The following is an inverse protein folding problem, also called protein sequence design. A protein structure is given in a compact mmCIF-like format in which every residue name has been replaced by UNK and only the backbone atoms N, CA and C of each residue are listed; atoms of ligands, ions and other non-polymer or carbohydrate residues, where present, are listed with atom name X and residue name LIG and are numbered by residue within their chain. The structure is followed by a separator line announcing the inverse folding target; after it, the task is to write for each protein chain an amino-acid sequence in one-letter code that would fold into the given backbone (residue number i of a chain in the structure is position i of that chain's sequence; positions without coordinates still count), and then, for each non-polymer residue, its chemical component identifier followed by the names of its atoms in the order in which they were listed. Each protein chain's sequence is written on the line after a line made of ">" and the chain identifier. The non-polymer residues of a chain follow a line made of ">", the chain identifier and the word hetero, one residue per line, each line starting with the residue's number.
data_IF_724412973740
#
_entry.id   IF_724412973740
#
_cell.length_a   1.000
_cell.length_b   1.000
_cell.length_c   1.000
_cell.angle_alpha   90.00
_cell.angle_beta   90.00
_cell.angle_gamma   90.00
#
_symmetry.space_group_name_H-M   'P 1'
#
loop_
_entity.id
_entity.type
_entity.pdbx_description
1 polymer ?
#
# COMPACT_ATOMS: atom_id res chain seq x y z
N UNK A 1 0.49 3.86 10.81
CA UNK A 1 0.94 3.32 12.04
C UNK A 1 1.91 4.01 12.90
N UNK A 2 2.37 3.62 14.29
CA UNK A 2 3.22 3.94 14.63
C UNK A 2 4.97 3.68 14.17
N UNK A 3 5.36 2.70 13.21
CA UNK A 3 6.24 2.32 13.36
C UNK A 3 6.72 3.54 11.40
N UNK A 4 5.36 3.83 10.71
CA UNK A 4 5.45 4.64 9.47
C UNK A 4 5.38 6.10 10.23
N UNK A 5 5.02 6.45 11.78
CA UNK A 5 5.38 7.66 12.23
C UNK A 5 6.72 7.98 12.74
N UNK A 6 7.31 6.87 13.43
CA UNK A 6 8.63 6.79 13.54
C UNK A 6 9.12 7.02 12.45
N UNK A 7 9.27 6.61 11.08
CA UNK A 7 10.15 7.04 10.41
C UNK A 7 9.54 8.50 9.70
N UNK A 8 8.84 8.67 9.63
CA UNK A 8 8.54 10.38 9.51
C UNK A 8 9.68 11.05 9.83
N UNK A 9 9.30 11.06 11.34
CA UNK A 9 10.07 11.96 12.54
C UNK A 9 11.48 11.65 12.30
N UNK A 10 12.15 10.16 12.07
CA UNK A 10 13.57 9.77 11.81
C UNK A 10 13.72 9.15 11.00
N UNK A 11 14.05 9.86 9.61
CA UNK A 11 14.64 8.77 8.33
C UNK A 11 15.93 7.63 8.50
N UNK A 12 15.92 6.96 8.18
CA UNK A 12 16.95 5.90 8.74
C UNK A 12 17.68 5.23 9.69
N UNK A 13 17.30 6.25 11.14
CA UNK A 13 17.27 5.50 12.09
C UNK A 13 17.07 4.01 13.20
N UNK A 14 15.95 3.79 13.15
CA UNK A 14 15.83 2.34 14.26
C UNK A 14 14.73 1.35 13.91
N UNK A 15 14.42 1.48 12.65
CA UNK A 15 12.98 0.75 11.86
C UNK A 15 13.41 0.31 10.51
N UNK A 16 14.94 0.26 9.99
CA UNK A 16 15.34 -0.09 8.87
C UNK A 16 15.76 -1.62 8.79
N UNK A 17 15.46 -2.15 7.40
CA UNK A 17 14.55 -2.32 6.98
C UNK A 17 13.26 -2.36 7.50
N UNK A 18 11.98 -1.62 7.40
CA UNK A 18 10.53 -1.72 7.39
C UNK A 18 9.70 -2.58 6.21
N UNK A 19 8.89 -3.83 6.63
CA UNK A 19 8.44 -4.70 5.84
C UNK A 19 6.86 -4.19 6.50
N UNK A 20 5.80 -4.07 5.81
CA UNK A 20 4.35 -3.99 5.57
C UNK A 20 3.98 -5.07 5.44
N UNK A 21 2.74 -6.63 6.12
CA UNK A 21 2.76 -7.26 5.59
C UNK A 21 1.44 -7.29 5.91
N UNK A 22 0.67 -8.15 5.13
CA UNK A 22 -1.07 -8.31 5.33
C UNK A 22 -1.92 -8.86 4.02
N UNK A 23 -3.15 -9.25 4.43
CA UNK A 23 -3.75 -9.95 2.86
C UNK A 23 -3.68 -8.64 2.25
N UNK A 24 -4.27 -8.90 1.08
CA UNK A 24 -4.97 -8.07 -0.14
C UNK A 24 -6.10 -6.95 0.49
N UNK A 25 -6.10 -5.46 -0.29
CA UNK A 25 -7.00 -4.41 0.21
C UNK A 25 -7.03 -4.37 1.97
N UNK A 26 -5.79 -4.64 2.89
CA UNK A 26 -5.45 -3.94 3.67
C UNK A 26 -5.18 -2.41 4.15
N UNK A 27 -4.73 -1.94 2.71
CA UNK A 27 -4.49 -0.48 2.65
C UNK A 27 -2.69 -0.39 2.94
N UNK A 28 -1.36 -1.68 2.38
CA UNK A 28 -0.28 -1.50 2.18
C UNK A 28 0.11 -0.97 1.74
N UNK A 29 -0.02 -0.84 0.04
CA UNK A 29 0.20 0.61 -0.62
C UNK A 29 -0.09 1.25 -0.35
N UNK A 30 -1.18 2.18 -0.11
CA UNK A 30 -1.83 3.20 0.73
C UNK A 30 -0.92 3.64 1.64
N UNK A 31 -0.57 3.24 2.91
CA UNK A 31 0.49 3.05 4.01
C UNK A 31 1.36 3.80 3.11
N UNK A 32 2.23 2.84 2.70
CA UNK A 32 3.29 3.12 2.13
C UNK A 32 3.76 4.16 1.49
N UNK A 33 2.79 4.18 0.40
CA UNK A 33 2.38 6.17 -0.53
C UNK A 33 2.66 7.12 0.83
N UNK A 34 1.68 6.92 1.55
CA UNK A 34 1.06 8.04 2.53
C UNK A 34 2.59 8.56 3.00
N UNK A 35 3.12 7.43 3.36
CA UNK A 35 4.68 7.72 4.22
C UNK A 35 5.13 8.20 3.24
N UNK A 36 5.75 8.19 2.12
CA UNK A 36 6.64 8.94 0.85
C UNK A 36 6.11 9.94 1.12
N UNK A 37 4.31 10.24 0.76
CA UNK A 37 4.05 11.87 0.51
C UNK A 37 4.69 12.30 2.18
N UNK A 38 4.48 11.64 2.89
CA UNK A 38 4.96 12.59 4.52
C UNK A 38 6.49 13.34 4.45
N UNK A 39 7.01 12.02 4.10
CA UNK A 39 8.72 12.05 3.98
C UNK A 39 9.02 13.65 3.18
N UNK A 40 8.27 13.69 1.79
CA UNK A 40 8.42 14.73 1.44
C UNK A 40 7.71 15.89 1.58
N UNK A 41 7.32 15.80 2.32
CA UNK A 41 6.94 17.66 2.78
C UNK A 41 8.30 18.11 4.21
N UNK A 42 8.98 16.77 5.04
CA UNK A 42 8.78 17.41 5.88
C UNK A 42 10.76 17.39 5.87
N UNK A 43 11.38 16.40 4.47
CA UNK A 43 12.61 16.38 4.35
C UNK A 43 13.04 17.10 2.59
N UNK A 44 13.97 17.33 2.52
CA UNK A 44 14.59 17.39 0.74
C UNK A 44 15.28 16.77 0.15
N UNK A 45 15.18 15.32 1.37
CA UNK A 45 15.54 14.15 0.43
C UNK A 45 14.36 13.57 -0.93
N UNK A 46 15.40 13.22 -1.85
CA UNK A 46 14.49 12.23 -2.78
C UNK A 46 13.73 11.16 -2.08
N UNK A 47 12.84 10.25 -2.60
CA UNK A 47 12.07 9.35 -2.52
C UNK A 47 11.69 8.60 -3.31
N UNK A 48 12.18 7.33 -3.49
CA UNK A 48 12.24 6.54 -4.91
C UNK A 48 11.12 5.53 -4.56
N UNK A 49 10.30 5.03 -5.55
CA UNK A 49 9.28 3.56 -5.38
C UNK A 49 9.63 2.49 -6.65
N UNK A 50 9.92 1.75 -6.37
CA UNK A 50 9.95 0.69 -7.08
C UNK A 50 8.57 -0.25 -6.81
N UNK A 51 8.15 -0.75 -8.08
CA UNK A 51 6.77 -1.05 -7.75
C UNK A 51 6.62 -3.00 -8.35
N UNK A 52 6.97 -3.69 -7.91
CA UNK A 52 6.85 -5.13 -7.91
C UNK A 52 6.86 -5.77 -9.53
N UNK A 53 5.27 -5.08 -9.71
CA UNK A 53 4.57 -5.32 -11.39
C UNK A 53 5.76 -4.66 -12.29
N UNK A 54 5.81 -3.14 -11.97
CA UNK A 54 6.61 -2.39 -13.18
C UNK A 54 8.15 -3.50 -13.14
N UNK A 55 8.84 -3.85 -11.98
CA UNK A 55 10.09 -4.16 -11.87
C UNK A 55 10.22 -5.74 -12.55
N UNK A 56 8.98 -6.85 -12.38
CA UNK A 56 8.85 -8.24 -13.44
C UNK A 56 8.64 -7.77 -14.93
N UNK A 57 7.80 -6.82 -15.11
CA UNK A 57 7.49 -6.38 -16.75
C UNK A 57 9.01 -6.21 -16.98
N UNK A 58 9.94 -5.32 -16.64
CA UNK A 58 11.00 -4.49 -16.90
C UNK A 58 12.12 -6.02 -17.51
N UNK A 59 12.07 -6.85 -16.70
CA UNK A 59 13.35 -7.85 -16.27
C UNK A 59 14.23 -7.60 -15.69
N UNK A 60 14.65 -6.43 -15.48
CA UNK A 60 15.85 -5.39 -14.92
C UNK A 60 15.94 -4.15 -14.21
N UNK A 61 16.37 -4.43 -13.07
CA UNK A 61 17.09 -2.94 -12.75
C UNK A 61 17.32 -1.59 -13.71
N UNK A 62 16.42 -0.62 -13.17
CA UNK A 62 17.92 0.26 -14.13
C UNK A 62 19.25 0.16 -14.08
N UNK A 63 20.38 0.37 -15.49
CA UNK A 63 21.45 -0.14 -15.08
C UNK A 63 22.06 1.45 -14.22
N UNK A 64 22.11 2.66 -14.07
CA UNK A 64 22.12 3.60 -13.18
C UNK A 64 21.09 3.93 -12.06
N UNK A 65 20.97 2.39 -11.44
CA UNK A 65 20.17 2.43 -10.36
C UNK A 65 20.97 3.07 -9.02
N UNK A 66 22.50 2.37 -9.21
CA UNK A 66 23.37 3.09 -8.22
C UNK A 66 23.17 4.66 -7.99
N UNK A 67 23.43 5.39 -9.23
CA UNK A 67 23.77 6.72 -9.19
C UNK A 67 22.12 7.63 -8.72
N UNK A 68 21.40 6.65 -8.86
CA UNK A 68 19.64 7.20 -8.37
C UNK A 68 19.30 7.12 -7.39
N UNK A 69 20.55 6.22 -6.06
CA UNK A 69 20.43 6.47 -5.05
C UNK A 69 20.90 7.56 -4.65
N UNK A 70 22.08 8.80 -5.12
CA UNK A 70 22.56 9.26 -4.39
C UNK A 70 22.43 10.61 -3.64
N UNK A 71 20.80 10.95 -3.52
CA UNK A 71 20.09 11.97 -2.98
C UNK A 71 18.78 11.50 -2.23
N UNK A 72 18.78 9.97 -2.34
CA UNK A 72 17.51 8.68 -2.10
C UNK A 72 17.53 9.10 -0.37
N UNK A 73 16.62 9.54 0.43
CA UNK A 73 16.28 9.19 1.38
C UNK A 73 15.44 8.74 2.17
N UNK A 74 14.68 7.88 1.04
CA UNK A 74 13.33 7.00 1.48
C UNK A 74 13.38 6.35 -0.09
N UNK A 75 13.76 4.94 0.40
CA UNK A 75 13.36 3.72 -0.67
C UNK A 75 11.88 3.03 -0.55
N UNK A 76 11.21 3.21 -1.59
CA UNK A 76 9.36 2.13 -1.48
C UNK A 76 9.84 1.40 -2.19
N UNK A 77 9.30 -0.01 -1.61
CA UNK A 77 9.02 -1.26 -2.79
C UNK A 77 7.60 -1.71 -2.66
N UNK A 78 6.96 -1.59 -3.23
CA UNK A 78 5.72 -2.29 -2.98
C UNK A 78 5.45 -3.48 -4.26
N UNK A 79 4.48 -4.15 -3.26
CA UNK A 79 4.61 -5.82 -4.00
C UNK A 79 5.75 -6.22 -3.88
N UNK A 80 6.26 -6.59 -2.83
CA UNK A 80 7.84 -7.11 -2.81
C UNK A 80 7.70 -8.69 -3.00
N UNK A 81 6.84 -9.42 -2.61
CA UNK A 81 6.25 -10.81 -2.93
C UNK A 81 5.78 -11.19 -4.41
N UNK A 82 6.18 -10.28 -5.26
CA UNK A 82 5.82 -10.73 -6.84
C UNK A 82 6.97 -10.76 -7.17
N UNK A 83 8.32 -10.47 -7.02
CA UNK A 83 9.64 -10.23 -6.87
C UNK A 83 10.48 -11.67 -6.02
N UNK A 84 10.15 -12.03 -5.28
CA UNK A 84 10.75 -13.29 -4.01
C UNK A 84 10.38 -14.25 -4.83
N UNK A 85 9.66 -14.38 -5.65
CA UNK A 85 9.55 -16.00 -6.69
C UNK A 85 10.68 -15.64 -7.94
N UNK A 86 11.13 -14.50 -8.57
CA UNK A 86 11.91 -14.26 -9.29
C UNK A 86 13.63 -14.28 -8.73
N UNK A 87 14.24 -15.50 -9.06
CA UNK A 87 15.75 -15.81 -8.34
C UNK A 87 16.71 -14.52 -8.79
N UNK A 88 16.94 -14.07 -10.50
CA UNK A 88 18.18 -13.12 -10.76
C UNK A 88 17.18 -11.80 -10.64
N UNK A 89 16.24 -11.60 -10.50
CA UNK A 89 15.44 -9.87 -10.29
C UNK A 89 15.50 -9.76 -8.44
N UNK A 90 15.36 -11.18 -7.73
CA UNK A 90 15.42 -11.03 -6.22
C UNK A 90 16.76 -10.76 -5.72
N UNK A 91 17.60 -11.37 -6.47
CA UNK A 91 19.09 -11.57 -6.17
C UNK A 91 19.92 -9.73 -6.51
N UNK A 92 18.96 -9.41 -7.55
CA UNK A 92 19.68 -7.95 -8.07
C UNK A 92 19.47 -6.72 -7.05
N UNK A 93 17.75 -6.99 -6.79
CA UNK A 93 16.98 -6.35 -5.51
C UNK A 93 17.17 -6.10 -4.40
N UNK A 94 17.88 -7.50 -4.22
CA UNK A 94 18.45 -7.55 -2.88
C UNK A 94 20.17 -6.96 -2.49
N UNK A 95 20.88 -7.15 -3.54
CA UNK A 95 21.96 -5.95 -3.50
C UNK A 95 21.46 -4.39 -3.69
N UNK A 96 20.27 -4.21 -4.52
CA UNK A 96 20.19 -2.80 -4.10
C UNK A 96 19.47 -2.20 -2.82
N UNK A 97 18.69 -2.93 -2.20
CA UNK A 97 18.31 -3.15 -0.76
C UNK A 97 19.49 -3.18 -0.06
N UNK A 98 20.64 -3.81 0.10
CA UNK A 98 21.71 -4.30 0.72
C UNK A 98 22.39 -2.28 0.67
N UNK A 99 22.87 -1.95 -0.57
CA UNK A 99 23.74 -1.23 -1.07
C UNK A 99 22.38 0.34 -0.15
N UNK A 100 21.18 0.17 -0.49
CA UNK A 100 20.66 1.65 0.40
C UNK A 100 20.68 1.50 1.80
N UNK A 101 20.72 0.19 2.45
CA UNK A 101 20.95 0.01 3.76
C UNK A 101 22.27 1.21 4.55
N UNK A 102 23.25 0.37 3.17
CA UNK A 102 24.74 1.02 3.99
C UNK A 102 25.02 2.63 3.91
N UNK A 103 24.28 3.14 2.92
CA UNK A 103 23.73 4.31 2.58
C UNK A 103 23.22 5.01 3.39
N UNK A 104 22.61 4.47 4.52
CA UNK A 104 21.44 5.15 5.77
C UNK A 104 20.22 5.21 4.78
N UNK A 105 20.05 5.26 3.71
CA UNK A 105 18.77 5.37 3.17
C UNK A 105 17.78 4.38 3.77
N UNK A 106 16.28 4.94 4.17
CA UNK A 106 14.86 4.47 4.89
C UNK A 106 14.66 3.68 4.09
N UNK A 107 14.80 2.07 4.28
CA UNK A 107 13.76 1.30 3.52
C UNK A 107 12.31 0.73 3.66
N UNK A 108 11.22 0.95 3.57
CA UNK A 108 10.18 0.46 3.35
C UNK A 108 9.45 -0.25 2.55
N UNK A 109 9.22 -1.49 2.67
CA UNK A 109 8.35 -2.82 1.78
C UNK A 109 6.96 -2.76 2.15
N UNK A 110 6.36 -3.18 1.28
CA UNK A 110 5.00 -4.10 1.10
C UNK A 110 4.92 -5.47 0.70
N UNK A 111 4.48 -6.29 1.05
CA UNK A 111 4.50 -7.92 0.90
C UNK A 111 2.98 -8.42 1.57
N UNK A 112 2.81 -9.51 0.60
CA UNK A 112 1.45 -10.74 1.09
C UNK A 112 1.85 -11.14 2.66
N UNK A 113 3.12 -11.95 2.49
CA UNK A 113 3.64 -12.89 3.21
C UNK A 113 4.83 -12.08 3.86
N UNK A 114 5.41 -12.50 4.83
CA UNK A 114 6.89 -12.09 5.34
C UNK A 114 8.23 -13.26 4.77
N UNK A 115 9.06 -12.72 5.05
CA UNK A 115 10.59 -13.76 4.17
C UNK A 115 10.46 -14.95 4.83
N UNK A 116 10.03 -15.34 5.80
CA UNK A 116 9.86 -16.73 6.09
C UNK A 116 9.54 -17.79 4.96
N UNK A 117 8.63 -17.60 4.32
CA UNK A 117 7.71 -18.20 3.37
C UNK A 117 8.46 -17.78 1.74
N UNK A 118 9.34 -16.52 1.54
CA UNK A 118 10.16 -16.88 0.53
C UNK A 118 11.19 -17.60 0.36
N UNK A 119 11.91 -17.97 -1.57
CA UNK A 119 12.86 -18.74 -1.89
C UNK A 119 13.99 -17.84 -0.90
N UNK A 120 14.75 -18.40 -1.18
CA UNK A 120 16.48 -18.08 -0.80
C UNK A 120 16.60 -17.30 -1.57
N UNK A 121 17.30 -16.35 -1.33
CA UNK A 121 17.96 -15.19 -1.85
C UNK A 121 18.45 -14.42 -1.17
N UNK A 122 19.17 -13.29 -2.22
CA UNK A 122 19.91 -11.85 -1.17
C UNK A 122 19.09 -11.11 -0.71
N UNK A 123 17.87 -11.14 -1.72
CA UNK A 123 16.40 -10.44 -0.83
C UNK A 123 16.01 -11.17 0.09
N UNK A 124 15.86 -12.05 0.16
CA UNK A 124 15.57 -13.21 1.58
C UNK A 124 16.93 -12.29 2.65
N UNK A 125 17.66 -13.02 2.46
CA UNK A 125 18.85 -12.14 3.32
C UNK A 125 18.79 -10.85 4.33
N UNK A 126 18.59 -10.24 3.26
CA UNK A 126 18.71 -8.52 3.65
C UNK A 126 17.06 -8.28 4.87
N UNK A 127 15.93 -8.97 3.97
CA UNK A 127 14.76 -8.46 4.45
C UNK A 127 14.24 -9.56 5.64
N UNK A 128 15.36 -10.66 5.68
CA UNK A 128 14.98 -11.36 7.06
C UNK A 128 15.16 -10.71 8.51
N UNK A 129 16.20 -9.50 8.05
CA UNK A 129 16.24 -9.05 9.43
C UNK A 129 15.48 -7.48 9.65
N UNK A 130 14.41 -7.56 8.77
CA UNK A 130 13.51 -6.06 8.56
C UNK A 130 12.75 -6.27 10.17
N UNK A 131 12.51 -4.97 10.59
CA UNK A 131 11.08 -5.06 11.42
C UNK A 131 9.41 -5.20 10.78
N UNK A 132 9.35 -5.89 10.88
CA UNK A 132 7.48 -6.75 10.66
C UNK A 132 6.19 -5.95 11.12
N UNK A 133 5.74 -5.09 10.73
CA UNK A 133 4.43 -4.73 10.65
C UNK A 133 3.48 -5.81 9.92
N UNK A 134 2.65 -6.49 10.61
CA UNK A 134 1.12 -6.94 10.04
C UNK A 134 -0.16 -6.18 9.89
N UNK A 135 -0.60 -5.63 8.77
CA UNK A 135 -1.77 -5.54 9.00
C UNK A 135 -2.95 -6.40 8.68
N UNK A 136 -4.01 -6.47 9.70
CA UNK A 136 -5.05 -7.40 9.95
C UNK A 136 -6.20 -6.93 8.37
N UNK A 137 -7.04 -7.69 7.98
CA UNK A 137 -8.56 -7.01 7.82
C UNK A 137 -9.06 -6.20 8.25
N UNK A 138 -9.55 -5.43 7.56
CA UNK A 138 -10.22 -4.21 7.93
C UNK A 138 -11.37 -5.20 8.41
N UNK A 139 -12.41 -4.38 9.99
CA UNK A 139 -13.50 -4.61 10.40
C UNK A 139 -14.35 -4.72 9.92
N UNK A 140 -15.84 -5.15 9.92
CA UNK A 140 -17.05 -4.39 8.89
C UNK A 140 -17.32 -3.01 9.45
N UNK A 141 -17.32 -2.87 10.73
CA UNK A 141 -17.24 -1.44 11.43
C UNK A 141 -16.75 -0.44 11.31
N UNK A 142 -15.17 -0.98 10.74
CA UNK A 142 -14.54 -0.06 10.66
C UNK A 142 -14.75 0.74 9.23
N UNK A 143 -15.27 -0.50 8.11
CA UNK A 143 -15.33 0.24 6.59
C UNK A 143 -16.67 0.48 7.57
N UNK A 144 -17.80 -0.08 7.58
CA UNK A 144 -18.80 0.96 8.29
C UNK A 144 -18.73 2.60 8.08
N UNK A 145 -17.87 2.84 9.04
CA UNK A 145 -17.33 4.56 9.44
C UNK A 145 -17.16 4.85 8.35
N UNK A 146 -16.02 4.37 7.86
CA UNK A 146 -15.17 4.61 6.35
C UNK A 146 -16.44 5.48 4.81
N UNK A 147 -17.25 4.34 5.08
CA UNK A 147 -18.30 4.19 4.14
C UNK A 147 -19.07 5.85 3.99
N UNK A 148 -19.77 5.71 5.38
CA UNK A 148 -20.74 6.96 5.92
C UNK A 148 -19.44 8.17 5.69
N UNK A 149 -18.56 8.37 6.17
CA UNK A 149 -17.53 9.23 6.03
C UNK A 149 -16.86 9.56 4.61
N UNK A 150 -16.69 8.87 4.11
CA UNK A 150 -16.46 9.05 3.03
C UNK A 150 -17.73 9.42 2.01
N UNK A 151 -18.50 8.96 1.77
CA UNK A 151 -19.92 9.20 1.30
C UNK A 151 -20.09 10.42 1.16
N UNK A 152 -20.56 10.71 2.86
CA UNK A 152 -20.81 12.24 3.16
C UNK A 152 -20.16 13.30 2.56
N UNK A 153 -18.83 13.37 2.41
CA UNK A 153 -17.84 13.87 1.95
C UNK A 153 -17.77 14.19 0.45
N UNK A 154 -18.43 13.10 -0.04
CA UNK A 154 -18.94 13.11 -1.77
C UNK A 154 -20.66 13.44 -2.04
N UNK A 155 -21.22 14.11 -0.81
CA UNK A 155 -22.75 14.37 -1.18
C UNK A 155 -23.69 13.36 -0.73
N UNK A 156 -23.19 12.28 -0.91
CA UNK A 156 -24.44 10.97 -0.25
C UNK A 156 -24.72 10.66 0.84
N UNK A 157 -25.76 10.98 1.13
CA UNK A 157 -26.61 10.83 2.21
C UNK A 157 -27.22 9.00 2.40
N UNK A 158 -25.81 8.21 2.73
CA UNK A 158 -25.93 6.63 3.41
C UNK A 158 -26.74 6.13 4.44
N UNK A 159 -28.34 5.74 4.66
CA UNK A 159 -28.51 5.03 6.05
C UNK A 159 -27.67 3.89 5.83
N UNK A 160 -27.49 3.80 7.59
CA UNK A 160 -26.79 2.64 7.65
C UNK A 160 -27.17 0.85 6.92
N UNK A 161 -28.40 0.87 6.62
CA UNK A 161 -29.49 -0.44 5.47
C UNK A 161 -28.29 -0.19 4.04
N UNK A 162 -28.12 0.82 3.68
CA UNK A 162 -27.38 1.33 2.11
C UNK A 162 -25.90 0.87 2.19
N UNK A 163 -25.36 1.12 3.59
CA UNK A 163 -24.07 0.53 4.13
C UNK A 163 -23.80 -0.75 4.20
N UNK A 164 -24.87 -1.35 4.91
CA UNK A 164 -24.87 -2.93 5.09
C UNK A 164 -24.78 -3.36 2.86
N UNK A 165 -25.59 -3.13 2.76
CA UNK A 165 -26.18 -3.47 1.25
C UNK A 165 -24.78 -3.39 0.72
N UNK A 166 -23.64 -2.43 0.63
CA UNK A 166 -22.79 -1.93 0.49
C UNK A 166 -21.56 -2.87 0.73
N UNK A 167 -21.31 -2.67 1.70
CA UNK A 167 -20.24 -3.95 2.18
C UNK A 167 -20.68 -5.37 2.05
N UNK A 168 -21.95 -5.83 2.35
CA UNK A 168 -22.67 -7.29 1.61
C UNK A 168 -22.01 -7.57 -0.03
N UNK A 169 -21.94 -6.55 -0.45
CA UNK A 169 -21.92 -6.81 -1.99
C UNK A 169 -20.55 -6.73 -2.50
N UNK A 170 -19.69 -5.68 -1.76
CA UNK A 170 -18.16 -5.81 -2.04
C UNK A 170 -17.32 -6.47 -0.93
N UNK A 171 -17.83 -7.10 0.11
CA UNK A 171 -16.94 -7.53 1.05
C UNK A 171 -16.30 -6.43 1.64
N UNK A 172 -15.49 -7.49 2.63
CA UNK A 172 -14.01 -6.31 3.27
C UNK A 172 -13.34 -5.67 2.68
N UNK A 173 -13.17 -5.45 1.00
CA UNK A 173 -12.10 -5.10 0.77
C UNK A 173 -12.15 -3.88 0.24
N UNK A 174 -10.88 -2.83 0.86
CA UNK A 174 -10.97 -1.45 0.63
C UNK A 174 -10.91 -0.78 -0.79
N UNK A 175 -11.01 -1.71 -1.79
CA UNK A 175 -10.96 -0.88 -3.17
C UNK A 175 -12.27 -1.22 -3.94
N UNK A 176 -12.79 -2.22 -3.10
CA UNK A 176 -14.53 -1.98 -3.74
C UNK A 176 -14.95 -0.93 -3.57
N UNK A 177 -14.85 -1.00 -1.77
CA UNK A 177 -15.60 0.01 -1.18
C UNK A 177 -15.65 1.55 -2.02
N UNK A 178 -14.26 1.64 -2.18
CA UNK A 178 -14.13 3.22 -2.89
C UNK A 178 -14.62 2.76 -3.86
N UNK A 179 -14.69 1.87 -4.81
CA UNK A 179 -15.11 1.97 -6.03
C UNK A 179 -16.32 2.26 -6.43
N UNK A 180 -17.00 1.64 -5.22
CA UNK A 180 -18.43 1.31 -5.86
C UNK A 180 -19.25 3.04 -4.96
N UNK A 181 -18.21 3.81 -3.65
CA UNK A 181 -18.87 4.37 -3.39
C UNK A 181 -18.61 5.86 -4.57
N UNK A 182 -18.11 5.67 -5.21
CA UNK A 182 -17.56 6.75 -6.92
C UNK A 182 -18.59 6.64 -7.73
N UNK A 183 -18.75 5.30 -7.57
CA UNK A 183 -20.18 4.70 -8.32
C UNK A 183 -21.56 5.69 -8.33
N UNK A 184 -21.57 5.17 -6.80
CA UNK A 184 -22.85 5.91 -6.50
C UNK A 184 -22.85 7.26 -6.49
N UNK A 185 -21.65 7.91 -6.33
CA UNK A 185 -21.53 9.84 -6.50
C UNK A 185 -22.25 9.88 -7.94
N UNK A 186 -21.18 9.37 -8.53
CA UNK A 186 -21.46 9.62 -10.27
C UNK A 186 -23.33 9.75 -10.53
N UNK A 187 -23.62 8.46 -9.98
CA UNK A 187 -24.87 8.18 -10.05
C UNK A 187 -25.91 9.03 -9.59
N UNK A 188 -25.95 9.61 -8.11
CA UNK A 188 -26.25 10.48 -7.81
C UNK A 188 -26.54 12.07 -8.61
N UNK A 189 -24.88 12.61 -8.64
CA UNK A 189 -24.83 13.28 -9.99
C UNK A 189 -25.74 13.83 -10.87
N UNK A 190 -26.08 12.54 -11.55
CA UNK A 190 -26.86 13.00 -12.57
C UNK A 190 -28.58 12.34 -12.38
N UNK A 191 -28.73 12.75 -11.13
CA UNK A 191 -30.09 13.14 -10.76
C UNK A 191 -31.33 11.65 -10.41
N UNK A 192 -30.06 10.30 -10.93
CA UNK A 192 -30.87 9.49 -10.83
C UNK A 192 -31.61 8.98 -9.49
N UNK A 193 -31.32 9.45 -8.35
CA UNK A 193 -31.26 8.62 -7.32
C UNK A 193 -32.50 9.50 -5.95
N UNK A 194 -33.75 8.63 -5.62
CA UNK A 194 -33.67 8.64 -4.23
C UNK A 194 -33.73 7.28 -3.95
N UNK A 195 -32.82 6.98 -2.70
CA UNK A 195 -31.63 5.69 -2.25
C UNK A 195 -32.64 4.55 -1.74
N UNK A 196 -33.49 3.93 -2.34
CA UNK A 196 -33.75 2.80 -1.63
C UNK A 196 -32.58 1.61 -1.35
N UNK A 197 -32.81 0.98 -0.20
CA UNK A 197 -31.29 0.36 -0.36
C UNK A 197 -31.15 -1.11 -1.34
N UNK A 198 -32.17 -1.47 -2.19
CA UNK A 198 -31.95 -2.22 -2.88
C UNK A 198 -31.82 -1.20 -4.40
N UNK A 199 -31.75 -0.28 -4.34
CA UNK A 199 -31.05 0.63 -5.39
C UNK A 199 -29.52 0.82 -5.61
N UNK A 200 -29.00 0.88 -4.35
CA UNK A 200 -27.34 0.67 -4.24
C UNK A 200 -26.83 -0.42 -4.92
N UNK A 201 -28.02 -1.58 -4.82
CA UNK A 201 -27.04 -3.24 -5.85
C UNK A 201 -27.47 -3.07 -7.21
N UNK A 202 -28.32 -2.48 -7.40
CA UNK A 202 -28.65 -2.13 -8.93
C UNK A 202 -28.12 -1.40 -9.72
N UNK A 203 -27.46 -0.07 -8.89
CA UNK A 203 -26.33 0.89 -9.61
C UNK A 203 -25.24 -0.12 -9.91
N UNK A 204 -24.36 -1.57 -8.68
CA UNK A 204 -23.07 -1.65 -8.60
C UNK A 204 -23.17 -2.76 -9.47
N UNK A 205 -24.40 -3.25 -10.04
CA UNK A 205 -24.43 -4.61 -10.93
C UNK A 205 -24.05 -3.80 -12.15
#
# INVERSE_FOLDING_TARGET
>A
TQACEVIIDRLGNQINPLLIIGPNGTGKSHLLHATGQSVLRYYDNEVRIIRGTELISASALPKDWHEALANTGLLLIDDLHLISENEDISTTLGHLVDHSLNLGIQVLATSLTGPDSWASSRLWDVMKKSSIVELSPISSASLALHVKRESSLQGLLLEDAHIMHLLEHTGNDWRSVNSSIAILANANEKGDVAYQPEDVLRILA
#
